data_IF_964387725798
#
_entry.id   IF_964387725798
#
_cell.length_a   1.000
_cell.length_b   1.000
_cell.length_c   1.000
_cell.angle_alpha   90.00
_cell.angle_beta   90.00
_cell.angle_gamma   90.00
#
_symmetry.space_group_name_H-M   'P 1'
#
loop_
_entity.id
_entity.type
_entity.pdbx_description
1 polymer ?
#
# COMPACT_ATOMS: atom_id res chain seq x y z
N UNK A 1 3.03 5.32 15.79
CA UNK A 1 4.33 5.45 15.52
C UNK A 1 4.27 6.32 14.18
N UNK A 2 4.97 7.32 14.10
CA UNK A 2 5.06 8.68 13.29
C UNK A 2 5.67 7.84 11.80
N UNK A 3 5.44 8.51 10.64
CA UNK A 3 6.11 8.12 9.48
C UNK A 3 7.47 8.25 9.35
N UNK A 4 7.91 6.84 9.06
CA UNK A 4 9.15 6.84 9.18
C UNK A 4 9.91 7.71 8.15
N UNK A 5 10.62 8.52 8.52
CA UNK A 5 11.70 9.39 7.74
C UNK A 5 12.69 8.54 6.82
N UNK A 6 11.81 8.36 5.39
CA UNK A 6 12.89 7.94 4.50
C UNK A 6 13.99 9.44 3.98
N UNK A 7 14.81 8.80 3.87
CA UNK A 7 16.10 9.75 3.86
C UNK A 7 16.39 9.60 2.37
N UNK A 8 16.54 9.07 1.65
CA UNK A 8 15.99 8.88 0.24
C UNK A 8 15.25 8.17 -0.40
N UNK A 9 14.14 8.22 -0.60
CA UNK A 9 12.99 7.46 -1.45
C UNK A 9 12.57 7.15 -2.67
N UNK A 10 13.37 7.73 -3.41
CA UNK A 10 13.44 7.53 -5.09
C UNK A 10 14.63 7.88 -5.27
N UNK A 11 14.79 8.00 -6.38
CA UNK A 11 16.07 7.83 -7.64
C UNK A 11 15.67 7.70 -9.09
N UNK A 12 15.99 8.28 -9.94
CA UNK A 12 16.04 8.70 -11.05
C UNK A 12 17.41 9.19 -12.11
N UNK A 13 17.52 8.30 -12.76
CA UNK A 13 19.00 8.50 -13.23
C UNK A 13 19.46 7.36 -14.15
N UNK A 14 20.61 7.22 -15.05
CA UNK A 14 21.34 6.34 -15.72
C UNK A 14 21.67 5.04 -14.82
N UNK A 15 21.59 3.99 -15.35
CA UNK A 15 22.12 2.79 -14.88
C UNK A 15 23.32 2.79 -15.63
N UNK A 16 24.36 2.84 -14.36
CA UNK A 16 25.72 2.29 -14.87
C UNK A 16 26.32 1.53 -14.58
N UNK A 17 26.07 0.63 -13.77
CA UNK A 17 26.45 -1.01 -13.68
C UNK A 17 25.28 -1.82 -13.48
N UNK A 18 24.65 -2.85 -13.71
CA UNK A 18 24.10 -3.81 -13.80
C UNK A 18 24.25 -5.26 -13.18
N UNK A 19 23.76 -5.81 -11.97
CA UNK A 19 24.17 -7.00 -11.14
C UNK A 19 22.85 -7.59 -10.80
N UNK A 20 22.87 -9.11 -10.63
CA UNK A 20 21.47 -9.58 -10.46
C UNK A 20 20.91 -9.06 -8.80
N UNK A 21 21.94 -8.76 -7.67
CA UNK A 21 21.58 -8.21 -6.37
C UNK A 21 22.12 -6.72 -6.38
N UNK A 22 22.14 -5.68 -7.35
CA UNK A 22 22.76 -4.75 -7.06
C UNK A 22 22.79 -4.12 -8.31
N UNK A 23 22.92 -2.48 -8.55
CA UNK A 23 22.94 -1.74 -9.42
C UNK A 23 23.46 -0.09 -8.70
N UNK A 24 24.41 0.04 -9.96
CA UNK A 24 24.83 1.49 -9.94
C UNK A 24 23.80 2.76 -10.95
N UNK A 25 23.38 3.49 -10.34
CA UNK A 25 22.43 4.68 -11.11
C UNK A 25 23.23 5.65 -10.84
N UNK A 26 23.69 6.64 -11.67
CA UNK A 26 24.30 8.09 -11.43
C UNK A 26 23.40 8.97 -11.68
N UNK A 27 22.96 9.67 -10.84
CA UNK A 27 21.95 11.19 -10.85
C UNK A 27 23.16 12.46 -10.84
N UNK A 28 23.17 13.07 -12.06
CA UNK A 28 23.85 13.88 -12.33
C UNK A 28 25.14 13.91 -11.50
N UNK A 29 26.03 13.05 -11.62
CA UNK A 29 27.68 12.64 -11.56
C UNK A 29 27.73 12.02 -9.76
N UNK A 30 26.45 11.85 -9.65
CA UNK A 30 26.61 10.90 -7.94
C UNK A 30 26.17 9.65 -8.14
N UNK A 31 27.12 8.59 -8.18
CA UNK A 31 26.76 7.18 -8.23
C UNK A 31 26.36 6.77 -6.87
N UNK A 32 24.53 6.24 -6.81
CA UNK A 32 23.82 5.32 -5.82
C UNK A 32 24.29 3.65 -6.31
N UNK A 33 24.94 3.36 -5.44
CA UNK A 33 24.55 1.81 -5.43
C UNK A 33 23.10 1.56 -4.35
N UNK A 34 22.53 0.65 -4.93
CA UNK A 34 21.43 0.10 -4.70
C UNK A 34 21.09 -1.16 -4.65
N UNK A 35 20.90 -1.81 -3.56
CA UNK A 35 20.09 -3.48 -3.66
C UNK A 35 19.36 -3.33 -4.19
N UNK A 36 18.68 -4.84 -5.12
CA UNK A 36 17.81 -4.74 -5.75
C UNK A 36 17.11 -6.03 -5.79
N UNK A 37 16.39 -6.66 -5.65
CA UNK A 37 15.46 -8.44 -6.22
C UNK A 37 15.36 -8.50 -7.84
N UNK A 38 15.70 -10.02 -7.43
CA UNK A 38 15.67 -10.33 -8.90
C UNK A 38 14.96 -9.80 -9.94
N UNK A 39 13.66 -9.37 -9.64
CA UNK A 39 12.57 -9.48 -10.24
C UNK A 39 12.78 -7.82 -10.67
N UNK A 40 13.43 -7.03 -9.98
CA UNK A 40 14.00 -5.52 -10.50
C UNK A 40 14.57 -5.97 -11.52
N UNK A 41 15.74 -6.50 -11.20
CA UNK A 41 16.98 -6.81 -12.01
C UNK A 41 16.58 -7.37 -13.81
N UNK A 42 15.46 -8.13 -13.71
CA UNK A 42 15.25 -8.77 -15.11
C UNK A 42 14.45 -7.61 -15.56
N UNK A 43 13.84 -6.86 -14.97
CA UNK A 43 12.50 -5.59 -15.44
C UNK A 43 13.40 -4.54 -15.89
N UNK A 44 14.53 -4.18 -15.37
CA UNK A 44 15.55 -3.33 -16.00
C UNK A 44 15.77 -3.42 -17.09
N UNK A 45 16.08 -2.04 -17.78
CA UNK A 45 16.82 -1.70 -19.21
C UNK A 45 17.93 -2.03 -19.69
N UNK A 46 18.55 -1.96 -20.33
CA UNK A 46 20.02 -2.37 -20.76
C UNK A 46 21.09 -0.90 -19.97
N UNK A 47 22.28 -1.14 -19.64
CA UNK A 47 23.36 -0.36 -19.25
C UNK A 47 23.44 1.26 -20.39
N UNK A 48 23.37 2.27 -19.56
CA UNK A 48 23.37 3.84 -20.01
C UNK A 48 21.68 3.86 -20.10
N UNK A 49 20.89 3.33 -20.21
CA UNK A 49 19.41 3.65 -20.20
C UNK A 49 18.57 4.61 -18.70
N UNK A 50 17.99 5.05 -19.02
CA UNK A 50 17.29 5.93 -17.95
C UNK A 50 16.24 4.97 -17.16
N UNK A 51 16.59 5.31 -15.65
CA UNK A 51 15.80 4.16 -14.77
C UNK A 51 15.21 5.26 -13.73
N UNK A 52 14.56 4.34 -13.43
CA UNK A 52 13.57 5.11 -11.94
C UNK A 52 13.35 4.09 -11.05
N UNK A 53 13.62 4.21 -9.49
CA UNK A 53 13.49 3.36 -8.71
C UNK A 53 12.89 3.85 -7.48
N UNK A 54 12.01 3.26 -6.97
CA UNK A 54 11.64 3.50 -5.40
C UNK A 54 12.40 3.09 -4.46
N UNK A 55 13.02 3.98 -3.66
CA UNK A 55 14.02 3.21 -2.66
C UNK A 55 13.65 3.03 -1.47
N UNK A 56 14.00 2.14 -0.38
CA UNK A 56 13.99 2.28 1.04
C UNK A 56 15.07 2.21 1.77
N UNK A 57 15.43 3.42 2.00
CA UNK A 57 16.95 3.62 3.04
C UNK A 57 16.81 2.63 4.32
N UNK A 58 17.84 2.23 4.60
CA UNK A 58 18.42 1.22 5.60
C UNK A 58 18.94 2.15 6.33
N UNK A 59 19.23 2.57 7.16
CA UNK A 59 19.92 3.63 8.66
C UNK A 59 20.40 2.19 9.33
N UNK A 60 22.10 2.41 9.58
CA UNK A 60 23.00 2.19 10.89
C UNK A 60 23.39 2.87 11.36
N UNK A 61 24.09 2.69 12.34
CA UNK A 61 25.53 3.72 12.89
C UNK A 61 26.19 4.14 12.11
N UNK A 62 26.49 2.81 11.44
CA UNK A 62 27.70 3.08 10.67
C UNK A 62 27.86 2.90 8.68
N UNK A 63 26.65 2.88 8.42
CA UNK A 63 26.35 2.60 7.11
C UNK A 63 25.16 3.09 6.56
N UNK A 64 24.88 3.55 5.29
CA UNK A 64 24.01 3.60 5.02
C UNK A 64 23.66 2.41 3.23
N UNK A 65 22.64 1.99 3.32
CA UNK A 65 22.03 1.32 2.78
C UNK A 65 20.56 1.48 2.31
N UNK A 66 20.85 1.24 0.23
CA UNK A 66 19.76 1.95 -0.38
C UNK A 66 18.90 0.17 -0.63
N UNK A 67 17.68 0.54 -1.01
CA UNK A 67 17.40 -0.96 -1.86
C UNK A 67 15.98 -0.21 -2.67
N UNK A 68 16.54 -0.65 -3.96
CA UNK A 68 15.56 -0.23 -5.08
C UNK A 68 14.64 -1.15 -5.51
N UNK A 69 13.13 -1.11 -6.04
CA UNK A 69 11.78 -1.79 -6.71
C UNK A 69 11.45 -0.67 -7.83
N UNK A 70 10.95 -1.26 -8.79
CA UNK A 70 10.36 -0.73 -9.71
C UNK A 70 9.07 -0.81 -9.88
N UNK A 71 8.83 -1.16 -7.98
CA UNK A 71 6.83 -0.97 -8.16
C UNK A 71 6.25 -0.40 -6.29
N UNK A 72 6.03 0.42 -6.54
CA UNK A 72 5.16 0.64 -5.15
C UNK A 72 4.94 -0.89 -3.94
N UNK A 73 4.18 -1.70 -5.24
CA UNK A 73 3.81 -2.56 -4.39
C UNK A 73 5.19 -3.71 -3.59
N UNK A 74 5.60 -3.85 -4.40
CA UNK A 74 7.21 -4.66 -3.99
C UNK A 74 7.88 -3.80 -2.75
N UNK A 75 8.41 -2.60 -3.13
CA UNK A 75 9.13 -1.88 -2.03
C UNK A 75 7.99 -2.18 -0.86
N UNK A 76 6.88 -1.51 -0.85
CA UNK A 76 6.07 -2.06 0.66
C UNK A 76 6.07 -3.49 0.87
N UNK A 77 5.59 -4.39 -0.09
CA UNK A 77 5.85 -5.73 0.74
C UNK A 77 7.37 -6.21 1.30
N UNK A 78 8.33 -5.78 0.91
CA UNK A 78 9.60 -5.24 1.52
C UNK A 78 9.77 -5.03 2.61
N UNK A 79 9.29 -3.87 2.96
CA UNK A 79 8.88 -3.25 3.99
C UNK A 79 8.26 -3.61 5.55
N UNK A 80 7.30 -4.44 5.02
CA UNK A 80 6.33 -5.36 5.77
C UNK A 80 7.51 -6.47 5.98
N UNK A 81 8.34 -7.03 5.19
CA UNK A 81 9.19 -8.55 5.29
C UNK A 81 10.41 -8.14 6.58
N UNK A 82 10.92 -6.44 6.45
CA UNK A 82 11.69 -6.24 7.31
C UNK A 82 10.95 -5.52 8.49
N UNK A 83 9.46 -5.53 8.87
CA UNK A 83 8.76 -5.54 9.64
C UNK A 83 8.81 -6.47 10.65
N UNK A 84 9.45 -7.87 10.13
CA UNK A 84 8.94 -8.82 10.98
C UNK A 84 10.52 -9.41 11.74
N UNK A 85 10.16 -10.17 13.12
CA UNK A 85 11.36 -10.37 13.91
C UNK A 85 12.17 -11.68 12.89
N UNK A 86 13.34 -11.11 13.17
CA UNK A 86 14.52 -11.77 12.54
C UNK A 86 14.67 -12.03 11.21
N UNK A 87 13.84 -10.83 10.40
CA UNK A 87 13.88 -10.72 9.28
C UNK A 87 14.76 -9.42 8.57
N UNK A 88 15.98 -9.17 8.35
CA UNK A 88 16.69 -7.92 7.71
C UNK A 88 16.40 -8.21 6.32
N UNK A 89 16.65 -7.11 5.88
CA UNK A 89 16.95 -6.58 4.51
C UNK A 89 17.22 -7.52 3.80
N UNK A 90 18.72 -8.02 3.93
CA UNK A 90 19.37 -8.57 2.91
C UNK A 90 18.65 -10.14 2.53
N UNK A 91 17.51 -10.48 3.72
CA UNK A 91 16.68 -11.74 3.60
C UNK A 91 15.45 -11.14 3.04
N UNK A 92 15.00 -10.33 3.30
CA UNK A 92 13.67 -9.71 2.63
C UNK A 92 14.03 -9.73 1.47
N UNK A 93 15.15 -9.14 0.54
CA UNK A 93 15.91 -9.10 -0.95
C UNK A 93 15.32 -10.30 -1.25
N UNK A 94 16.15 -11.28 -0.97
CA UNK A 94 16.31 -12.68 -0.96
C UNK A 94 14.88 -13.34 -1.50
N UNK A 95 13.73 -13.56 -0.28
CA UNK A 95 12.59 -13.80 -0.32
C UNK A 95 11.65 -13.29 -1.65
N UNK A 96 11.81 -11.31 -1.67
CA UNK A 96 11.42 -11.15 -2.32
C UNK A 96 11.87 -11.80 -4.60
N UNK A 97 13.04 -12.16 -4.66
CA UNK A 97 13.69 -12.56 -5.58
C UNK A 97 13.10 -14.34 -5.73
N UNK A 98 12.99 -15.01 -4.74
CA UNK A 98 12.90 -16.00 -5.14
C UNK A 98 11.26 -16.62 -4.97
N UNK A 99 10.29 -15.40 -4.77
CA UNK A 99 8.86 -15.44 -5.35
C UNK A 99 8.07 -14.52 -4.98
N UNK A 100 7.44 -13.79 -6.10
CA UNK A 100 6.64 -12.48 -6.70
C UNK A 100 5.73 -12.56 -5.31
N UNK A 101 5.34 -11.51 -5.26
CA UNK A 101 4.21 -10.68 -4.54
C UNK A 101 2.89 -11.24 -4.56
N UNK A 102 2.98 -11.55 -5.50
CA UNK A 102 1.67 -12.43 -5.55
C UNK A 102 1.42 -13.56 -5.16
N UNK A 103 2.37 -14.25 -5.01
CA UNK A 103 2.62 -15.68 -4.52
C UNK A 103 3.15 -15.73 -2.99
N UNK A 104 3.43 -14.62 -2.34
CA UNK A 104 4.04 -14.27 -1.46
C UNK A 104 2.71 -14.37 -0.86
N UNK A 105 1.36 -13.57 -1.06
CA UNK A 105 0.57 -13.18 -0.21
C UNK A 105 -0.46 -14.46 -0.05
N UNK A 106 -1.10 -15.13 -1.09
CA UNK A 106 -1.87 -16.19 -0.87
C UNK A 106 -0.82 -17.37 0.60
N UNK A 107 1.11 -17.57 0.26
CA UNK A 107 1.36 -18.20 0.98
C UNK A 107 1.51 -17.74 2.38
N UNK A 108 1.08 -16.69 2.72
CA UNK A 108 1.52 -16.00 4.34
C UNK A 108 -0.30 -15.99 4.68
N UNK A 109 -0.72 -15.66 3.94
CA UNK A 109 -2.32 -15.84 4.29
C UNK A 109 -2.81 -17.15 4.88
N UNK A 110 -2.33 -18.15 3.84
CA UNK A 110 -2.77 -19.68 3.95
C UNK A 110 -1.85 -20.64 5.04
N UNK A 111 -0.74 -19.70 5.60
CA UNK A 111 0.21 -20.34 6.27
C UNK A 111 1.06 -21.53 5.63
N UNK A 112 1.07 -21.32 4.24
CA UNK A 112 2.07 -22.55 3.38
C UNK A 112 3.87 -22.06 3.87
N UNK A 113 4.19 -22.79 5.04
CA UNK A 113 5.46 -22.68 5.41
C UNK A 113 6.31 -23.70 4.21
N UNK A 114 6.06 -24.92 3.66
CA UNK A 114 6.61 -25.60 2.77
C UNK A 114 6.82 -24.48 1.66
N UNK A 115 5.98 -23.59 1.36
CA UNK A 115 6.84 -22.84 0.11
C UNK A 115 7.58 -21.83 0.29
N UNK A 116 7.43 -21.10 2.06
CA UNK A 116 8.48 -19.90 2.36
C UNK A 116 9.39 -20.40 2.72
N UNK A 117 9.90 -21.89 3.67
CA UNK A 117 10.96 -22.30 3.76
C UNK A 117 11.96 -23.13 2.31
N UNK A 118 11.55 -23.00 1.08
CA UNK A 118 12.00 -22.78 -0.02
C UNK A 118 13.05 -22.54 -0.29
N UNK A 119 12.90 -21.11 -0.05
CA UNK A 119 13.25 -20.13 -0.20
C UNK A 119 14.55 -19.90 0.84
N UNK A 120 15.97 -19.22 0.05
CA UNK A 120 17.50 -19.39 0.53
C UNK A 120 17.53 -18.79 1.60
N UNK A 121 17.25 -19.19 2.49
CA UNK A 121 18.11 -18.34 3.76
C UNK A 121 16.02 -18.40 4.66
N UNK A 122 15.33 -18.81 4.42
CA UNK A 122 14.15 -18.67 4.99
C UNK A 122 14.35 -20.27 5.89
N UNK A 123 14.27 -20.62 7.20
CA UNK A 123 14.12 -21.90 7.76
C UNK A 123 12.53 -21.57 8.95
N UNK A 124 12.29 -23.16 8.94
CA UNK A 124 10.89 -23.06 9.44
C UNK A 124 10.40 -22.34 10.64
N UNK A 125 11.68 -21.68 11.31
CA UNK A 125 11.49 -20.57 12.56
C UNK A 125 10.92 -19.20 12.06
N UNK A 126 11.97 -18.89 10.61
CA UNK A 126 11.74 -17.74 10.07
C UNK A 126 10.03 -17.43 9.27
N UNK A 127 9.93 -18.70 8.56
CA UNK A 127 9.10 -18.41 7.81
C UNK A 127 7.63 -18.63 8.94
N UNK A 128 7.51 -19.33 10.21
CA UNK A 128 6.33 -19.07 11.17
C UNK A 128 6.53 -18.08 11.45
N UNK A 129 7.42 -17.02 11.63
CA UNK A 129 7.13 -15.42 12.36
C UNK A 129 6.56 -14.76 11.30
N UNK A 130 6.66 -15.06 9.95
CA UNK A 130 6.81 -13.80 8.74
C UNK A 130 5.23 -14.64 9.03
N UNK A 131 4.76 -15.70 8.96
CA UNK A 131 3.25 -16.06 8.39
C UNK A 131 2.23 -15.37 9.50
N UNK A 132 2.99 -15.33 10.96
CA UNK A 132 1.98 -14.97 12.21
C UNK A 132 2.10 -13.20 11.93
N UNK A 133 3.31 -12.78 12.22
CA UNK A 133 3.68 -11.61 12.53
C UNK A 133 2.83 -10.84 11.04
N UNK A 134 3.24 -11.06 9.81
CA UNK A 134 2.56 -10.23 8.76
C UNK A 134 1.04 -10.82 8.33
N UNK A 135 0.54 -12.10 8.68
CA UNK A 135 -0.64 -12.23 8.69
C UNK A 135 -1.67 -11.09 9.11
N UNK A 136 -1.40 -10.75 10.56
CA UNK A 136 -2.13 -10.09 10.79
C UNK A 136 -1.71 -7.98 10.61
N UNK A 137 -0.67 -8.10 10.07
CA UNK A 137 -0.37 -6.65 9.34
C UNK A 137 -1.14 -6.41 8.07
N UNK A 138 -1.21 -7.62 7.18
CA UNK A 138 -1.64 -7.73 5.64
C UNK A 138 -3.28 -7.66 6.11
N UNK A 139 -4.08 -8.10 6.71
CA UNK A 139 -5.57 -8.35 7.37
C UNK A 139 -5.79 -6.97 7.67
N UNK A 140 -4.65 -5.75 8.14
CA UNK A 140 -5.14 -4.88 8.51
C UNK A 140 -4.95 -3.75 7.94
N UNK A 141 -4.19 -3.99 6.76
CA UNK A 141 -3.72 -3.01 5.76
C UNK A 141 -4.82 -3.33 4.54
N UNK A 142 -5.39 -4.22 4.41
CA UNK A 142 -6.90 -4.57 3.46
C UNK A 142 -7.32 -3.55 3.89
N UNK A 143 -7.96 -2.82 2.87
CA UNK A 143 -9.36 -1.74 2.91
C UNK A 143 -10.25 -2.89 3.66
N UNK A 144 -10.79 -2.75 4.74
CA UNK A 144 -11.74 -3.87 5.34
C UNK A 144 -12.55 -4.29 4.23
N UNK A 145 -12.56 -5.64 4.00
CA UNK A 145 -12.97 -5.99 2.82
C UNK A 145 -14.47 -5.67 2.92
N UNK A 146 -15.53 -5.32 2.82
CA UNK A 146 -17.16 -5.45 3.01
C UNK A 146 -17.26 -6.61 3.01
N UNK A 147 -17.65 -6.90 4.62
CA UNK A 147 -18.35 -8.30 4.56
C UNK A 147 -19.26 -8.39 3.91
N UNK A 148 -18.99 -9.34 3.47
CA UNK A 148 -19.95 -9.86 2.13
C UNK A 148 -21.71 -9.80 3.15
N UNK A 149 -21.86 -8.52 3.35
CA UNK A 149 -23.28 -8.61 3.50
C UNK A 149 -23.55 -7.97 2.16
N UNK A 150 -24.71 -9.06 1.71
CA UNK A 150 -24.89 -9.05 0.22
C UNK A 150 -25.54 -7.64 0.04
N UNK A 151 -24.66 -6.37 -0.45
CA UNK A 151 -24.80 -5.10 -0.96
C UNK A 151 -25.79 -5.81 -2.17
N UNK A 152 -27.13 -5.10 -2.03
CA UNK A 152 -27.82 -5.28 -2.91
C UNK A 152 -27.73 -3.65 -3.04
N UNK A 153 -27.10 -3.32 -4.68
CA UNK A 153 -27.32 -1.95 -5.38
C UNK A 153 -26.84 -0.76 -4.78
N UNK A 154 -25.36 -0.93 -4.41
CA UNK A 154 -24.74 0.12 -4.11
C UNK A 154 -23.33 0.51 -5.43
N UNK A 155 -23.76 1.74 -5.83
CA UNK A 155 -22.07 1.77 -7.17
C UNK A 155 -20.92 1.90 -6.03
N UNK A 156 -20.33 1.50 -7.64
CA UNK A 156 -18.68 2.12 -7.46
C UNK A 156 -18.63 3.42 -6.62
N UNK A 157 -19.02 4.38 -7.15
CA UNK A 157 -18.97 5.20 -6.99
C UNK A 157 -19.64 5.83 -5.09
N UNK A 158 -20.80 5.22 -5.12
CA UNK A 158 -20.89 5.33 -3.32
C UNK A 158 -20.20 4.53 -2.10
N UNK A 159 -19.24 3.54 -2.80
CA UNK A 159 -18.13 3.05 -2.37
C UNK A 159 -16.93 3.99 -1.61
N UNK A 160 -16.76 4.45 -3.21
CA UNK A 160 -15.30 5.45 -2.97
C UNK A 160 -16.03 6.76 -2.45
N UNK A 161 -16.92 7.13 -2.33
CA UNK A 161 -17.56 8.47 -1.56
C UNK A 161 -17.20 8.15 -0.01
N UNK A 162 -18.02 7.01 0.85
CA UNK A 162 -17.57 6.22 2.00
C UNK A 162 -16.15 6.38 2.43
N UNK A 163 -15.12 5.79 0.88
CA UNK A 163 -13.79 5.69 1.64
C UNK A 163 -13.14 7.02 2.12
N UNK A 164 -13.63 8.09 1.10
CA UNK A 164 -13.05 9.37 0.82
C UNK A 164 -13.74 9.93 3.07
N UNK A 165 -14.79 9.57 3.11
CA UNK A 165 -15.33 10.12 4.54
C UNK A 165 -14.31 9.96 5.52
N UNK A 166 -14.17 7.98 5.34
CA UNK A 166 -13.22 7.56 6.42
C UNK A 166 -12.00 8.04 6.53
N UNK A 167 -11.33 8.23 5.68
CA UNK A 167 -10.09 8.90 5.20
C UNK A 167 -9.99 10.39 5.66
N UNK A 168 -11.52 11.22 6.07
CA UNK A 168 -11.65 12.29 6.25
C UNK A 168 -11.57 12.00 7.92
N UNK A 169 -11.50 11.38 8.65
CA UNK A 169 -11.90 10.64 9.95
C UNK A 169 -13.59 11.02 10.26
N UNK A 170 -14.34 10.72 9.65
CA UNK A 170 -15.61 10.44 9.95
C UNK A 170 -15.50 8.86 10.34
N UNK A 171 -16.88 8.61 11.55
CA UNK A 171 -16.63 7.01 11.49
C UNK A 171 -17.94 6.74 10.43
N UNK A 172 -17.86 5.17 10.11
CA UNK A 172 -18.18 4.52 9.26
C UNK A 172 -19.67 4.38 9.28
N UNK A 173 -20.50 4.25 10.05
CA UNK A 173 -21.87 4.09 10.51
C UNK A 173 -22.35 5.49 10.05
N UNK A 174 -21.61 6.42 10.17
CA UNK A 174 -22.07 8.08 10.49
C UNK A 174 -21.85 8.47 8.93
N UNK A 175 -20.65 7.93 8.18
CA UNK A 175 -20.75 8.06 6.20
C UNK A 175 -21.85 7.39 5.89
N UNK A 176 -22.20 6.16 5.89
CA UNK A 176 -22.88 5.33 5.19
C UNK A 176 -24.43 5.49 5.48
N UNK A 177 -24.65 6.68 7.17
CA UNK A 177 -25.97 6.96 6.68
C UNK A 177 -26.12 7.81 6.09
N UNK A 178 -25.65 8.53 6.40
CA UNK A 178 -25.67 10.09 5.67
C UNK A 178 -25.52 10.24 4.02
N UNK A 179 -24.48 8.92 3.13
CA UNK A 179 -25.14 8.92 2.13
C UNK A 179 -26.35 8.52 1.84
N UNK A 180 -26.82 7.04 2.42
CA UNK A 180 -27.81 6.96 2.02
C UNK A 180 -29.05 7.76 2.20
N UNK A 181 -29.24 8.86 3.32
CA UNK A 181 -30.12 10.14 3.29
C UNK A 181 -30.12 10.84 2.19
N UNK A 182 -28.70 11.23 1.75
CA UNK A 182 -28.07 11.99 0.64
C UNK A 182 -29.16 11.56 -0.87
N UNK A 183 -28.66 10.22 -0.95
CA UNK A 183 -29.21 9.06 -2.08
C UNK A 183 -30.70 9.10 -2.13
N UNK A 184 -31.06 8.94 -0.72
CA UNK A 184 -32.82 9.13 -1.05
C UNK A 184 -33.07 10.16 -1.26
N UNK A 185 -33.00 11.26 -0.74
CA UNK A 185 -33.18 12.66 -1.01
C UNK A 185 -33.29 13.09 -2.25
N UNK A 186 -32.18 12.89 -2.84
CA UNK A 186 -31.88 13.25 -4.30
C UNK A 186 -32.63 12.65 -5.35
N UNK A 187 -33.14 11.69 -5.25
CA UNK A 187 -34.27 10.87 -6.16
C UNK A 187 -35.52 11.94 -6.41
N UNK A 188 -35.94 12.92 -5.34
CA UNK A 188 -36.63 13.55 -5.48
C UNK A 188 -36.95 14.94 -6.25
N UNK A 189 -35.74 15.60 -6.65
CA UNK A 189 -35.36 16.94 -7.10
C UNK A 189 -35.57 16.93 -8.34
N UNK A 190 -36.65 16.95 -8.99
CA UNK A 190 -36.60 17.45 -10.44
C UNK A 190 -36.05 18.78 -11.54
N UNK A 191 -34.72 18.09 -11.24
CA UNK A 191 -33.55 19.64 -11.52
C UNK A 191 -32.38 18.39 -11.23
N UNK A 192 -31.90 17.75 -12.93
CA UNK A 192 -30.30 17.87 -13.00
C UNK A 192 -30.05 16.30 -12.73
N UNK A 193 -30.83 15.00 -13.39
CA UNK A 193 -29.94 13.36 -12.89
C UNK A 193 -28.80 13.50 -13.43
N UNK A 194 -28.28 14.52 -13.80
CA UNK A 194 -26.67 14.36 -14.38
C UNK A 194 -25.90 14.58 -12.96
N UNK A 195 -26.08 15.81 -12.24
CA UNK A 195 -25.40 16.77 -10.67
C UNK A 195 -25.05 15.88 -9.93
N UNK A 196 -26.13 14.84 -10.02
CA UNK A 196 -24.91 13.59 -8.61
C UNK A 196 -24.40 12.63 -8.94
N UNK A 197 -24.41 12.37 -10.35
CA UNK A 197 -23.32 10.89 -11.25
C UNK A 197 -22.08 11.26 -10.70
N UNK A 198 -21.37 13.10 -9.73
CA UNK A 198 -20.27 12.55 -10.00
C UNK A 198 -19.79 12.31 -8.67
N UNK A 199 -18.53 11.94 -8.31
CA UNK A 199 -18.02 11.83 -7.44
C UNK A 199 -17.45 12.82 -5.93
N UNK A 200 -17.51 14.09 -7.19
CA UNK A 200 -17.14 15.42 -6.01
C UNK A 200 -18.50 15.56 -5.60
N UNK A 201 -19.82 15.58 -6.68
CA UNK A 201 -21.37 16.25 -6.26
C UNK A 201 -21.51 15.66 -4.99
N UNK A 202 -21.49 14.17 -4.62
CA UNK A 202 -22.29 13.29 -3.95
C UNK A 202 -21.26 13.59 -2.73
N UNK A 203 -19.72 13.35 -2.73
CA UNK A 203 -19.31 13.56 -1.29
C UNK A 203 -19.61 15.35 -1.00
N UNK A 204 -19.64 15.91 -1.38
CA UNK A 204 -19.70 17.45 -1.18
C UNK A 204 -21.45 17.64 -0.38
N UNK A 205 -22.20 16.96 -1.06
CA UNK A 205 -23.71 16.62 -0.48
C UNK A 205 -23.55 16.22 0.70
N UNK A 206 -22.69 14.81 1.09
CA UNK A 206 -23.31 14.07 2.28
C UNK A 206 -22.26 14.62 3.25
N UNK A 207 -20.83 15.16 3.09
CA UNK A 207 -19.89 16.67 3.71
C UNK A 207 -21.07 17.44 4.18
N UNK A 208 -21.54 17.93 3.68
CA UNK A 208 -22.74 19.14 3.90
C UNK A 208 -23.85 18.47 4.79
N UNK A 209 -24.16 17.33 4.89
CA UNK A 209 -25.25 16.25 5.22
C UNK A 209 -24.74 16.52 6.70
N UNK A 210 -23.27 15.87 7.20
CA UNK A 210 -22.98 15.60 8.08
C UNK A 210 -22.64 16.60 8.97
N UNK A 211 -22.18 17.79 8.27
CA UNK A 211 -22.14 19.07 9.54
C UNK A 211 -23.00 19.85 9.69
N UNK A 212 -24.15 19.63 9.00
CA UNK A 212 -25.94 20.20 9.16
C UNK A 212 -25.99 19.25 10.49
N UNK A 213 -26.11 18.08 10.22
CA UNK A 213 -26.49 17.07 11.83
C UNK A 213 -25.55 17.22 12.98
N UNK A 214 -24.07 17.60 12.92
CA UNK A 214 -23.05 17.89 13.79
C UNK A 214 -23.64 18.81 14.76
N UNK A 215 -24.01 20.15 13.98
CA UNK A 215 -24.76 20.97 14.27
C UNK A 215 -25.96 21.23 15.45
N UNK A 216 -26.93 19.90 14.95
CA UNK A 216 -28.09 20.05 15.82
C UNK A 216 -27.81 19.34 16.89
N UNK A 217 -26.68 18.37 16.94
CA UNK A 217 -26.44 18.09 18.25
C UNK A 217 -25.53 18.69 19.09
N UNK A 218 -24.95 19.47 18.93
CA UNK A 218 -24.72 20.31 19.84
C UNK A 218 -25.69 21.50 20.07
N UNK A 219 -26.23 21.73 19.54
CA UNK A 219 -27.72 22.78 20.00
C UNK A 219 -28.64 22.08 20.91
N UNK A 220 -28.28 20.91 20.75
CA UNK A 220 -29.49 19.86 22.01
C UNK A 220 -29.17 19.52 23.21
N UNK A 221 -27.75 20.63 23.70
CA UNK A 221 -27.45 20.16 25.07
C UNK A 221 -27.12 21.64 25.44
#
# INVERSE_FOLDING_TARGET
MGPREQMIGYLRGQLVDKRPNQVLVDVNGVGYLVAIPLSTFYALGELHEDVTLLVHTHLREDSIALYGFLTAREKHFFELLISASGVGPALALKILSGMSVDELLPAIRGGDLVRLTRIPGVGRKTAERIVVELRDKLAAMEPPQPERVPAAGRTQLESDVVSALLNLGYDRRAAEKALQEVSANGGNARAGANAMQTFEALLRATLQHLSASHRKDVLAR
#
